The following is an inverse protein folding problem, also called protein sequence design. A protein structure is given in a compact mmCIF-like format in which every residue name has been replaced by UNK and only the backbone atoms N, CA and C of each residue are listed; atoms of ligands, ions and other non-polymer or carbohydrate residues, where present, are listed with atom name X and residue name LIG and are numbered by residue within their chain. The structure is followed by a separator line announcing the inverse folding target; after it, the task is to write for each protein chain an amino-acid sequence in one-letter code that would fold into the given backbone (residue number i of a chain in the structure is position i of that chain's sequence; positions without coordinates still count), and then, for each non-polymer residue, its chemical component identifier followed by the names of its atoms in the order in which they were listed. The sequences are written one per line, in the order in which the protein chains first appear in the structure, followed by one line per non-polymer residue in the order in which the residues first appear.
data_IF_013112878556
#
_entry.id   IF_013112878556
#
_cell.length_a   1.000
_cell.length_b   1.000
_cell.length_c   1.000
_cell.angle_alpha   90.00
_cell.angle_beta   90.00
_cell.angle_gamma   90.00
#
_symmetry.space_group_name_H-M   'P 1'
#
loop_
_entity.id
_entity.type
_entity.pdbx_description
1 polymer ?
#
# COMPACT_ATOMS: atom_id res chain seq x y z
N UNK A 1 -23.59 12.02 8.52
CA UNK A 1 -22.42 11.31 8.34
C UNK A 1 -21.29 12.46 9.38
N UNK A 2 -20.90 13.07 9.18
CA UNK A 2 -20.35 14.60 10.13
C UNK A 2 -20.80 15.00 10.95
N UNK A 3 -21.73 15.20 11.18
CA UNK A 3 -22.49 15.31 12.62
C UNK A 3 -22.87 14.18 13.12
N UNK A 4 -22.84 12.96 12.78
CA UNK A 4 -22.98 12.09 13.83
C UNK A 4 -22.02 11.22 14.30
N UNK A 5 -20.60 11.50 13.75
CA UNK A 5 -19.26 11.54 13.97
C UNK A 5 -18.80 12.65 14.64
N UNK A 6 -19.10 13.55 15.07
CA UNK A 6 -19.21 14.85 15.78
C UNK A 6 -19.55 14.53 17.08
N UNK A 7 -20.97 13.62 17.09
CA UNK A 7 -21.27 13.60 18.27
C UNK A 7 -20.99 12.55 19.26
N UNK A 8 -20.54 11.79 18.28
CA UNK A 8 -20.17 10.11 18.73
C UNK A 8 -18.38 10.41 18.81
N UNK A 9 -17.74 11.21 19.08
CA UNK A 9 -16.28 11.78 19.23
C UNK A 9 -15.67 10.64 17.93
N UNK A 10 -15.91 10.44 16.95
CA UNK A 10 -15.18 10.05 15.90
C UNK A 10 -14.41 10.81 14.94
N UNK A 11 -13.16 10.40 14.92
CA UNK A 11 -12.21 10.99 13.93
C UNK A 11 -12.26 11.24 13.02
N UNK A 12 -13.02 12.22 12.34
CA UNK A 12 -12.83 12.37 10.21
C UNK A 12 -11.88 12.78 9.75
N UNK A 13 -11.51 11.61 8.75
CA UNK A 13 -10.55 11.60 8.17
C UNK A 13 -11.41 11.78 6.77
N UNK A 14 -10.74 13.14 5.29
CA UNK A 14 -11.31 12.82 4.10
C UNK A 14 -9.75 12.86 3.26
N UNK A 15 -10.00 12.05 2.54
CA UNK A 15 -8.99 11.81 1.32
C UNK A 15 -9.68 12.07 0.02
N UNK A 16 -9.80 13.28 -0.54
CA UNK A 16 -10.11 13.23 -2.16
C UNK A 16 -9.00 12.32 -3.06
N UNK A 17 -10.22 11.66 -3.53
CA UNK A 17 -10.02 10.82 -4.63
C UNK A 17 -9.37 11.50 -6.65
N UNK A 18 -10.43 12.33 -7.05
CA UNK A 18 -9.94 13.23 -7.36
C UNK A 18 -10.52 14.90 -7.47
N UNK A 19 -9.76 15.12 -8.29
CA UNK A 19 -10.25 17.02 -8.32
C UNK A 19 -10.99 16.88 -9.28
N UNK A 20 -12.18 17.76 -8.95
CA UNK A 20 -13.70 18.31 -9.66
C UNK A 20 -13.02 18.69 -11.22
N UNK A 21 -12.59 17.52 -11.94
CA UNK A 21 -12.67 17.47 -13.04
C UNK A 21 -13.90 18.11 -13.69
N UNK A 22 -14.32 19.40 -13.66
CA UNK A 22 -15.59 19.80 -14.49
C UNK A 22 -15.55 18.87 -15.69
N UNK A 23 -17.22 17.91 -15.28
CA UNK A 23 -17.22 16.74 -15.88
C UNK A 23 -18.02 17.66 -17.62
N UNK A 24 -17.62 17.67 -18.18
CA UNK A 24 -17.39 18.82 -19.22
C UNK A 24 -18.89 17.66 -20.10
N UNK A 25 -20.29 18.76 -19.52
CA UNK A 25 -21.60 17.67 -20.29
C UNK A 25 -21.87 17.48 -21.30
N UNK A 26 -20.39 18.28 -22.20
CA UNK A 26 -20.48 18.05 -23.89
C UNK A 26 -19.63 16.79 -24.26
N UNK A 27 -18.90 16.08 -23.39
CA UNK A 27 -18.40 14.77 -23.63
C UNK A 27 -18.94 13.13 -23.20
N UNK A 28 -19.26 12.97 -24.16
CA UNK A 28 -20.09 11.72 -24.34
C UNK A 28 -19.64 10.46 -23.30
N UNK A 29 -21.05 9.99 -22.73
CA UNK A 29 -20.72 8.96 -21.47
C UNK A 29 -20.13 7.71 -22.14
N UNK A 30 -18.73 7.34 -21.50
CA UNK A 30 -18.17 6.42 -21.81
C UNK A 30 -17.93 5.76 -21.24
N UNK A 31 -18.59 4.69 -22.36
CA UNK A 31 -18.74 2.53 -21.43
C UNK A 31 -17.86 2.36 -20.24
N UNK A 32 -18.08 1.89 -20.02
CA UNK A 32 -17.57 1.49 -18.44
C UNK A 32 -16.13 0.71 -18.80
N UNK A 33 -16.01 -0.52 -19.91
CA UNK A 33 -15.39 -0.76 -20.23
C UNK A 33 -13.78 0.10 -20.57
N UNK A 34 -14.13 0.93 -20.96
CA UNK A 34 -13.08 2.23 -21.74
C UNK A 34 -12.79 3.33 -20.86
N UNK A 35 -13.28 2.76 -19.31
CA UNK A 35 -13.23 4.02 -18.59
C UNK A 35 -11.99 4.02 -17.08
N UNK A 36 -11.02 4.95 -17.30
CA UNK A 36 -9.85 5.05 -16.44
C UNK A 36 -10.20 4.78 -15.22
N UNK A 37 -9.48 4.44 -14.48
CA UNK A 37 -8.97 3.67 -12.45
C UNK A 37 -10.02 5.65 -11.90
N UNK A 38 -10.35 5.61 -11.08
CA UNK A 38 -11.52 6.62 -10.28
C UNK A 38 -10.26 6.99 -9.29
N UNK A 39 -8.67 6.43 -9.13
CA UNK A 39 -8.03 6.81 -8.10
C UNK A 39 -6.37 6.78 -8.64
N UNK A 40 -5.67 8.08 -7.98
CA UNK A 40 -4.31 7.85 -8.21
C UNK A 40 -3.63 7.26 -7.43
N UNK A 41 -2.24 6.71 -7.72
CA UNK A 41 -1.69 6.13 -6.71
C UNK A 41 -1.25 6.31 -5.38
N UNK A 42 -0.82 8.42 -5.22
CA UNK A 42 -0.60 8.54 -4.09
C UNK A 42 -2.10 8.76 -3.03
N UNK A 43 -2.74 8.84 -3.73
CA UNK A 43 -4.31 8.61 -2.84
C UNK A 43 -4.14 7.44 -2.29
N UNK A 44 -3.92 6.28 -2.89
CA UNK A 44 -3.86 4.84 -2.23
C UNK A 44 -2.75 4.84 -1.52
N UNK A 45 -1.60 5.24 -1.58
CA UNK A 45 -0.77 5.47 -0.85
C UNK A 45 -0.24 5.92 0.66
N UNK A 46 -1.41 7.16 0.75
CA UNK A 46 -2.06 7.89 1.81
C UNK A 46 -3.20 6.95 2.57
N UNK A 47 -3.78 6.61 1.95
CA UNK A 47 -4.76 5.36 2.39
C UNK A 47 -3.89 4.51 3.24
N UNK A 48 -3.07 3.51 2.16
CA UNK A 48 -2.37 2.81 3.39
C UNK A 48 -1.79 3.16 3.97
N UNK A 49 -0.84 4.35 4.16
CA UNK A 49 -0.30 4.96 5.18
C UNK A 49 -0.70 5.07 6.97
N UNK A 50 -2.40 5.51 6.71
CA UNK A 50 -3.30 5.52 7.45
C UNK A 50 -3.43 4.30 8.16
N UNK A 51 -3.55 3.55 7.44
CA UNK A 51 -3.97 1.99 7.63
C UNK A 51 -3.07 1.41 8.26
N UNK A 52 -2.04 1.39 8.19
CA UNK A 52 -0.60 1.20 8.48
C UNK A 52 -0.70 0.59 10.59
N UNK A 53 -1.04 2.05 10.61
CA UNK A 53 -1.35 2.74 11.76
C UNK A 53 -1.95 1.97 13.20
N UNK A 54 -1.78 1.02 13.56
CA UNK A 54 -2.64 0.67 14.73
C UNK A 54 -3.94 1.44 15.59
N UNK A 55 -3.35 2.34 15.97
CA UNK A 55 -3.94 3.13 16.63
C UNK A 55 -4.89 4.21 16.36
N UNK A 56 -5.12 4.05 14.51
CA UNK A 56 -6.73 4.18 14.03
C UNK A 56 -7.49 3.28 14.00
N UNK A 57 -7.39 2.35 14.61
CA UNK A 57 -8.53 1.08 14.93
C UNK A 57 -9.07 1.26 16.23
N UNK A 58 -10.74 0.85 15.89
CA UNK A 58 -11.33 0.43 14.92
C UNK A 58 -11.49 1.89 13.98
N UNK A 59 -11.06 1.63 12.65
CA UNK A 59 -11.80 2.29 11.53
C UNK A 59 -12.63 2.11 10.62
N UNK A 60 -13.36 3.03 10.01
CA UNK A 60 -14.82 2.61 9.03
C UNK A 60 -13.94 3.72 7.65
N UNK A 61 -13.67 2.89 6.27
CA UNK A 61 -13.73 3.33 5.80
C UNK A 61 -14.96 3.26 4.62
N UNK A 62 -15.29 4.44 3.88
CA UNK A 62 -16.25 4.51 2.80
C UNK A 62 -16.25 5.23 1.90
N UNK A 63 -16.59 5.39 0.44
CA UNK A 63 -16.76 6.33 -0.42
C UNK A 63 -18.12 6.42 -1.23
N UNK A 64 -18.20 7.17 -1.86
CA UNK A 64 -19.57 7.78 -1.95
C UNK A 64 -20.46 6.49 -2.53
N UNK A 65 -20.36 5.30 -3.42
CA UNK A 65 -20.85 4.21 -3.54
C UNK A 65 -20.54 2.87 -2.57
N UNK A 66 -19.19 2.89 -1.57
CA UNK A 66 -18.71 2.22 -0.73
C UNK A 66 -18.08 1.03 -2.12
N UNK A 67 -18.47 1.07 -2.94
CA UNK A 67 -17.33 -0.57 -3.76
C UNK A 67 -15.84 0.04 -4.45
N UNK A 68 -15.96 0.66 -5.25
CA UNK A 68 -14.72 0.34 -6.50
C UNK A 68 -13.48 1.04 -6.01
N UNK A 69 -13.75 2.19 -5.20
CA UNK A 69 -12.83 3.09 -4.65
C UNK A 69 -12.29 2.24 -3.41
N UNK A 70 -12.63 1.91 -2.52
CA UNK A 70 -12.79 0.87 -1.19
C UNK A 70 -11.90 -0.53 -1.51
N UNK A 71 -12.17 -1.21 -2.74
CA UNK A 71 -11.85 -2.69 -3.48
C UNK A 71 -10.64 -2.36 -4.25
N UNK A 72 -10.24 -1.18 -4.71
CA UNK A 72 -8.64 -0.66 -5.23
C UNK A 72 -7.95 -0.27 -3.92
N UNK A 73 -8.43 0.28 -3.26
CA UNK A 73 -7.52 0.51 -1.75
C UNK A 73 -7.13 -0.88 -1.31
N UNK A 74 -7.84 -1.50 -0.80
CA UNK A 74 -8.11 -2.74 0.11
C UNK A 74 -6.96 -4.11 -0.85
N UNK A 75 -7.06 -3.84 -2.19
CA UNK A 75 -6.24 -4.85 -3.23
C UNK A 75 -5.02 -3.91 -3.15
N UNK A 76 -4.64 -2.88 -3.11
CA UNK A 76 -3.50 -2.72 -2.93
C UNK A 76 -2.87 -2.72 -1.54
N UNK A 77 -3.60 -2.32 -0.87
CA UNK A 77 -3.37 -3.25 0.77
C UNK A 77 -2.67 -4.16 1.13
N UNK A 78 -3.42 -5.24 0.14
CA UNK A 78 -3.15 -6.92 0.37
C UNK A 78 -1.82 -6.99 -0.33
N UNK A 79 -1.56 -5.80 -1.28
CA UNK A 79 -0.05 -6.33 -1.58
C UNK A 79 0.83 -6.12 -0.48
N UNK A 80 1.30 -5.28 0.46
CA UNK A 80 1.85 -4.70 1.62
C UNK A 80 1.82 -6.29 2.21
N UNK A 81 0.98 -6.92 2.47
CA UNK A 81 0.49 -8.30 3.31
C UNK A 81 1.05 -9.05 2.25
N UNK A 82 1.54 -9.68 1.27
CA UNK A 82 2.32 -10.18 0.59
C UNK A 82 1.15 -11.23 0.00
N UNK A 83 -0.20 -10.83 0.07
CA UNK A 83 -0.93 -12.08 -1.17
C UNK A 83 -0.76 -11.92 -2.43
N UNK A 84 -0.79 -13.38 -3.03
CA UNK A 84 -1.39 -13.61 -4.48
C UNK A 84 -1.79 -12.23 -5.09
N UNK A 85 -1.71 -12.04 -6.70
CA UNK A 85 -2.40 -11.22 -7.17
C UNK A 85 -3.99 -11.99 -7.68
N UNK A 86 -3.74 -13.26 -7.53
CA UNK A 86 -5.44 -14.17 -7.54
C UNK A 86 -6.03 -13.86 -6.64
N UNK A 87 -5.64 -14.42 -5.87
CA UNK A 87 -6.05 -14.01 -4.37
C UNK A 87 -6.69 -12.64 -4.01
N UNK A 88 -5.90 -11.68 -4.46
CA UNK A 88 -6.28 -10.01 -4.53
C UNK A 88 -7.74 -9.75 -5.25
N UNK A 89 -7.49 -10.19 -6.94
CA UNK A 89 -8.51 -10.31 -7.47
C UNK A 89 -9.53 -11.35 -6.91
N UNK A 90 -9.43 -12.29 -6.76
CA UNK A 90 -10.93 -12.96 -6.37
C UNK A 90 -11.13 -12.43 -5.13
N UNK A 91 -10.51 -11.90 -3.93
CA UNK A 91 -11.45 -10.71 -2.63
C UNK A 91 -12.24 -9.20 -3.52
N UNK A 92 -11.24 -8.89 -4.65
CA UNK A 92 -11.59 -7.81 -5.18
C UNK A 92 -13.33 -8.03 -5.94
N UNK A 93 -13.40 -9.15 -6.69
CA UNK A 93 -14.57 -9.87 -7.43
C UNK A 93 -15.81 -10.16 -6.66
N UNK A 94 -15.53 -10.64 -5.47
CA UNK A 94 -16.71 -10.78 -4.09
C UNK A 94 -17.55 -9.49 -3.89
N UNK A 95 -16.57 -8.26 -4.22
CA UNK A 95 -17.38 -7.33 -3.38
C UNK A 95 -17.50 -6.20 -4.81
N UNK A 96 -17.04 -6.41 -5.82
CA UNK A 96 -17.53 -5.72 -6.96
C UNK A 96 -17.61 -6.61 -7.92
N UNK A 97 -18.78 -6.55 -8.69
CA UNK A 97 -19.66 -7.57 -9.28
C UNK A 97 -18.91 -8.07 -10.92
N UNK A 98 -17.61 -7.08 -11.30
CA UNK A 98 -16.56 -7.17 -12.58
C UNK A 98 -15.66 -6.19 -12.29
N UNK A 99 -14.66 -6.50 -13.08
CA UNK A 99 -12.97 -6.03 -12.71
C UNK A 99 -13.41 -5.56 -14.46
N UNK A 100 -12.34 -4.42 -14.70
CA UNK A 100 -11.79 -3.28 -15.66
C UNK A 100 -10.66 -3.86 -16.39
N UNK A 101 -10.15 -3.87 -17.43
CA UNK A 101 -8.48 -4.43 -17.91
C UNK A 101 -8.35 -3.26 -16.68
N UNK A 102 -7.92 -1.69 -16.70
CA UNK A 102 -7.37 -0.82 -16.42
C UNK A 102 -7.52 -0.67 -14.95
N UNK A 103 -9.01 -1.39 -14.16
CA UNK A 103 -8.50 -1.26 -12.69
C UNK A 103 -7.41 -2.80 -12.73
N UNK A 104 -7.50 -3.83 -13.26
CA UNK A 104 -6.75 -4.94 -13.09
C UNK A 104 -5.32 -4.82 -13.17
N UNK A 105 -5.03 -3.73 -14.24
CA UNK A 105 -3.51 -3.20 -14.44
C UNK A 105 -3.09 -2.34 -13.43
N UNK A 106 -4.44 -1.08 -12.38
CA UNK A 106 -3.16 -1.14 -11.46
C UNK A 106 -3.31 -1.80 -10.42
N UNK A 107 -3.93 -2.78 -9.91
CA UNK A 107 -3.61 -3.87 -8.93
C UNK A 107 -2.43 -4.55 -9.35
N UNK A 108 -2.24 -4.76 -10.71
CA UNK A 108 -1.00 -5.63 -10.75
C UNK A 108 0.56 -4.76 -10.88
N UNK A 109 0.44 -3.75 -11.01
CA UNK A 109 1.04 -2.39 -11.41
C UNK A 109 1.40 -2.11 -10.37
N UNK A 110 0.69 -1.52 -9.35
CA UNK A 110 0.72 -1.18 -8.07
C UNK A 110 2.74 -1.51 -7.18
N UNK A 111 3.00 -0.72 -7.69
CA UNK A 111 4.53 -0.97 -6.72
C UNK A 111 5.08 0.05 -6.04
N UNK A 112 3.62 0.61 -5.04
CA UNK A 112 4.68 1.64 -4.58
C UNK A 112 5.46 1.61 -3.21
N UNK A 113 6.55 1.85 -2.91
CA UNK A 113 7.20 2.31 -1.74
C UNK A 113 7.18 3.34 -1.16
N UNK A 114 6.39 2.75 0.08
CA UNK A 114 6.09 3.73 1.11
C UNK A 114 6.99 3.67 2.58
N UNK A 115 7.42 4.89 2.63
CA UNK A 115 8.25 5.68 3.77
C UNK A 115 7.57 5.71 4.70
N UNK A 116 7.54 4.96 6.10
CA UNK A 116 6.51 5.48 7.37
C UNK A 116 7.40 6.15 8.65
N UNK A 117 7.54 7.37 8.57
CA UNK A 117 8.22 7.55 10.05
C UNK A 117 7.44 8.21 10.98
N UNK A 118 8.16 7.86 11.96
CA UNK A 118 7.55 7.83 13.42
C UNK A 118 6.77 6.79 13.49
N UNK A 119 6.88 5.75 13.50
CA UNK A 119 5.53 4.51 13.34
C UNK A 119 6.76 3.35 14.67
N UNK A 120 6.00 3.27 15.54
CA UNK A 120 6.61 1.97 16.61
C UNK A 120 6.21 0.35 15.99
N UNK A 121 7.14 -0.36 16.08
CA UNK A 121 6.65 -2.08 15.88
C UNK A 121 5.87 -2.10 16.70
N UNK A 122 5.65 -1.85 17.84
CA UNK A 122 4.45 -1.68 18.28
C UNK A 122 2.92 -1.36 17.90
N UNK A 123 3.03 -0.17 17.17
CA UNK A 123 1.72 0.46 16.81
C UNK A 123 1.43 -0.04 15.43
N UNK A 124 2.54 -0.54 14.61
CA UNK A 124 2.27 -1.34 13.46
C UNK A 124 0.99 -2.45 13.49
N UNK A 125 0.06 -2.44 12.50
CA UNK A 125 -0.79 -3.45 12.19
C UNK A 125 0.09 -5.07 12.11
N UNK A 126 -1.00 -6.49 12.56
CA UNK A 126 -0.25 -7.12 12.59
C UNK A 126 -0.74 -8.30 11.22
N UNK A 127 -1.04 -7.52 10.46
CA UNK A 127 -1.27 -7.75 9.02
C UNK A 127 0.06 -7.78 7.82
N UNK A 128 0.67 -7.10 8.07
CA UNK A 128 2.23 -6.16 7.41
C UNK A 128 3.10 -6.88 8.03
N UNK A 129 4.03 -7.66 6.92
CA UNK A 129 4.91 -8.16 7.21
C UNK A 129 6.27 -7.20 7.55
N UNK A 130 7.55 -6.91 8.22
CA UNK A 130 8.17 -5.90 8.62
C UNK A 130 9.36 -7.10 7.80
N UNK A 131 9.54 -6.46 6.58
CA UNK A 131 10.84 -7.35 6.53
C UNK A 131 12.18 -6.01 7.02
N UNK A 132 12.77 -6.99 7.84
CA UNK A 132 14.09 -6.98 8.71
C UNK A 132 14.95 -6.39 7.60
N UNK A 133 15.70 -5.02 7.19
CA UNK A 133 16.68 -4.61 6.64
C UNK A 133 17.63 -4.64 7.65
N UNK A 134 18.28 -5.53 7.54
CA UNK A 134 19.98 -4.92 7.70
C UNK A 134 20.40 -3.86 7.65
N UNK A 135 20.49 -2.80 8.47
CA UNK A 135 21.14 -1.51 8.31
C UNK A 135 22.55 -1.66 8.02
N UNK A 136 23.04 -1.40 6.81
CA UNK A 136 24.38 -1.65 6.47
C UNK A 136 25.07 -0.73 7.31
N UNK A 137 26.20 -1.37 7.96
CA UNK A 137 27.53 -0.98 8.70
C UNK A 137 28.32 0.09 7.75
N UNK A 138 27.64 1.49 7.83
CA UNK A 138 29.23 2.47 7.06
C UNK A 138 29.84 1.81 7.90
N UNK A 139 30.90 1.03 6.82
CA UNK A 139 32.68 1.17 7.27
C UNK A 139 32.84 2.21 7.20
N UNK A 140 33.32 2.56 8.80
CA UNK A 140 34.24 3.81 8.41
C UNK A 140 36.07 2.56 8.61
N UNK A 141 36.40 3.95 7.15
CA UNK A 141 37.85 2.94 7.11
C UNK A 141 38.39 3.54 8.60
N UNK A 142 38.81 2.42 9.35
CA UNK A 142 40.25 2.58 9.71
C UNK A 142 40.91 1.31 9.45
N UNK A 143 41.80 1.11 9.30
CA UNK A 143 43.35 0.05 8.76
C UNK A 143 43.54 -0.30 10.07
N UNK A 144 43.39 -1.28 10.43
CA UNK A 144 44.36 -2.51 11.57
C UNK A 144 44.41 -4.04 10.49
N UNK A 145 45.66 -4.21 10.47
CA UNK A 145 45.67 -5.73 9.42
C UNK A 145 46.16 -6.79 10.83
N UNK A 146 45.40 -7.93 10.13
CA UNK A 146 46.01 -9.10 10.76
C UNK A 146 45.00 -10.62 10.43
N UNK A 147 46.36 -10.78 9.99
CA UNK A 147 45.68 -12.28 9.16
C UNK A 147 45.33 -13.20 9.98
N UNK A 148 44.20 -14.17 9.49
CA UNK A 148 44.77 -15.75 9.38
C UNK A 148 43.45 -16.67 9.41
N UNK A 149 42.93 -17.29 8.79
CA UNK A 149 42.12 -18.80 8.80
C UNK A 149 41.01 -19.20 8.67
N UNK A 150 40.49 -19.53 7.79
CA UNK A 150 39.59 -20.75 7.74
C UNK A 150 37.74 -20.59 7.23
N UNK A 151 37.72 -20.97 6.35
CA UNK A 151 36.56 -21.66 6.28
C UNK A 151 35.12 -20.95 6.52
N UNK A 152 33.96 -20.35 5.38
CA UNK A 152 33.01 -21.34 4.63
C UNK A 152 32.77 -20.88 3.32
N UNK A 153 32.14 -21.73 2.72
CA UNK A 153 31.33 -21.79 1.47
C UNK A 153 30.40 -20.85 0.96
N UNK A 154 30.67 -19.39 0.11
CA UNK A 154 29.68 -18.67 0.15
C UNK A 154 28.73 -19.56 -0.39
N UNK A 155 27.33 -19.56 0.17
CA UNK A 155 25.97 -20.01 -0.47
C UNK A 155 25.57 -18.60 -1.34
N UNK A 156 25.80 -19.10 -2.74
CA UNK A 156 24.85 -18.09 -3.05
C UNK A 156 23.78 -17.10 -2.83
N UNK A 157 23.51 -15.95 -2.04
CA UNK A 157 21.82 -16.03 -1.87
C UNK A 157 21.29 -15.72 -3.37
N UNK A 158 20.58 -16.10 -3.64
CA UNK A 158 20.07 -15.95 -4.41
C UNK A 158 18.80 -15.00 -4.48
N UNK A 159 19.06 -13.56 -5.06
CA UNK A 159 18.38 -12.65 -4.69
C UNK A 159 16.69 -12.65 -6.02
N UNK A 160 16.85 -13.60 -5.95
CA UNK A 160 15.43 -13.67 -7.10
C UNK A 160 14.01 -13.17 -6.47
N UNK A 161 14.20 -12.06 -5.37
CA UNK A 161 12.91 -11.63 -4.67
C UNK A 161 12.70 -10.49 -6.15
N UNK A 162 11.39 -10.47 -7.07
CA UNK A 162 11.48 -10.03 -8.40
C UNK A 162 10.86 -8.62 -7.43
N UNK A 163 11.53 -7.16 -8.20
CA UNK A 163 11.55 -6.22 -8.26
C UNK A 163 10.37 -5.11 -8.36
N UNK A 164 9.11 -6.29 -8.14
CA UNK A 164 7.96 -5.86 -8.54
C UNK A 164 6.89 -5.79 -7.44
N UNK A 165 7.46 -5.96 -6.29
CA UNK A 165 6.31 -5.94 -5.15
C UNK A 165 6.69 -4.65 -4.13
N UNK A 166 5.69 -3.82 -3.76
CA UNK A 166 6.32 -2.89 -2.91
C UNK A 166 6.40 -2.89 -1.79
N UNK A 167 7.32 -1.89 -1.18
CA UNK A 167 8.31 -1.58 0.01
C UNK A 167 7.77 -1.04 0.38
N UNK A 168 8.14 -1.31 1.75
CA UNK A 168 7.66 -0.49 3.01
C UNK A 168 9.07 0.05 3.84
N UNK A 169 9.21 0.99 4.05
CA UNK A 169 10.55 1.34 4.74
C UNK A 169 10.00 2.40 5.76
N UNK A 170 10.27 1.60 7.12
CA UNK A 170 10.20 2.24 8.45
C UNK A 170 11.48 3.15 9.22
N UNK A 171 11.36 4.06 9.38
CA UNK A 171 12.40 4.85 10.27
C UNK A 171 12.01 5.04 11.85
N UNK A 172 12.54 4.31 12.44
CA UNK A 172 12.29 3.99 14.06
C UNK A 172 13.32 5.78 13.86
N UNK A 173 13.14 6.26 15.46
CA UNK A 173 13.83 6.76 16.05
C UNK A 173 14.70 6.09 16.81
#
# INVERSE_FOLDING_TARGET
MAKFCEENNVKTIHIQCQNERKTDKTKPKIKRKKKAVPIEYDVVVRCVKFLIDRRHYPCYMHCTNGELIISLVVACMRKFSYWSTVSILNEFLVYNSSINIHERNFIENFNSEIEVDNLDIKDKVPWITVRYIPRASTESKDEVLTENSKKSEKIARVSSVSSTLPKLQFHSM
#
